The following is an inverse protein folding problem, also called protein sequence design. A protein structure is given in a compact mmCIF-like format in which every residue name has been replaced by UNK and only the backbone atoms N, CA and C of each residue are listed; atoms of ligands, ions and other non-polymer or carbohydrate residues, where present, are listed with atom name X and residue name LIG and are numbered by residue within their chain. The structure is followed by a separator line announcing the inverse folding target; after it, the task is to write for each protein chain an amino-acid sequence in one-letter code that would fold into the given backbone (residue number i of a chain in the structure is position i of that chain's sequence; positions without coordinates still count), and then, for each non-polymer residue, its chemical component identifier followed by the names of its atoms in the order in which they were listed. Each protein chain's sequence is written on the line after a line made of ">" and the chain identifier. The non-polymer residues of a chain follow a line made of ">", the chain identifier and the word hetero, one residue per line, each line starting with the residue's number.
data_IF_788826294911
#
_entry.id   IF_788826294911
#
_cell.length_a   1.000
_cell.length_b   1.000
_cell.length_c   1.000
_cell.angle_alpha   90.00
_cell.angle_beta   90.00
_cell.angle_gamma   90.00
#
_symmetry.space_group_name_H-M   'P 1'
#
loop_
_entity.id
_entity.type
_entity.pdbx_description
1 polymer ?
#
# COMPACT_ATOMS: atom_id res chain seq x y z
N UNK A 1 -5.18 -24.66 6.53
CA UNK A 1 -5.55 -24.46 4.70
C UNK A 1 -4.26 -23.10 4.64
N UNK A 2 -4.37 -24.56 3.39
CA UNK A 2 -3.20 -23.56 2.58
C UNK A 2 -3.60 -22.76 1.75
N UNK A 3 -3.54 -21.51 1.45
CA UNK A 3 -3.84 -20.70 0.65
C UNK A 3 -3.84 -21.36 -0.51
N UNK A 4 -5.35 -21.22 -1.05
CA UNK A 4 -5.73 -21.59 -2.20
C UNK A 4 -5.39 -20.62 -3.73
N UNK A 5 -4.47 -20.94 -4.12
CA UNK A 5 -3.97 -20.76 -5.78
C UNK A 5 -4.91 -21.17 -7.11
N UNK A 6 -5.52 -20.34 -7.32
CA UNK A 6 -6.15 -20.78 -8.47
C UNK A 6 -5.15 -21.30 -9.65
N UNK A 7 -6.14 -22.11 -10.14
CA UNK A 7 -5.69 -23.12 -11.38
C UNK A 7 -5.79 -22.44 -12.61
N UNK A 8 -5.34 -23.03 -13.47
CA UNK A 8 -5.51 -22.20 -15.11
C UNK A 8 -7.14 -22.90 -15.58
N UNK A 9 -7.45 -24.16 -14.59
CA UNK A 9 -8.50 -24.89 -14.83
C UNK A 9 -10.01 -24.23 -14.03
N UNK A 10 -9.40 -23.52 -12.73
CA UNK A 10 -10.52 -22.36 -11.77
C UNK A 10 -10.48 -20.98 -12.95
N UNK A 11 -9.53 -20.92 -14.05
CA UNK A 11 -10.03 -19.87 -14.08
C UNK A 11 -10.56 -19.99 -15.23
N UNK A 12 -10.74 -21.13 -16.20
CA UNK A 12 -11.44 -21.60 -17.51
C UNK A 12 -13.05 -21.71 -16.69
N UNK A 13 -13.32 -22.11 -15.73
CA UNK A 13 -14.74 -21.92 -14.79
C UNK A 13 -15.18 -21.24 -14.57
N UNK A 14 -14.40 -20.05 -14.43
CA UNK A 14 -14.97 -18.55 -14.01
C UNK A 14 -15.45 -18.04 -14.96
N UNK A 15 -14.36 -18.08 -16.68
CA UNK A 15 -14.95 -17.46 -17.73
C UNK A 15 -15.95 -18.33 -18.40
N UNK A 16 -16.42 -19.03 -18.11
CA UNK A 16 -17.44 -19.80 -18.26
C UNK A 16 -18.62 -18.99 -17.54
N UNK A 17 -18.82 -19.46 -15.78
CA UNK A 17 -19.42 -18.74 -15.13
C UNK A 17 -19.62 -16.76 -15.45
N UNK A 18 -18.64 -16.40 -16.30
CA UNK A 18 -18.33 -14.72 -16.48
C UNK A 18 -20.20 -14.91 -17.49
N UNK A 19 -20.26 -15.18 -18.08
CA UNK A 19 -21.35 -15.89 -19.21
C UNK A 19 -22.71 -16.23 -18.93
N UNK A 20 -23.21 -15.70 -17.71
CA UNK A 20 -24.45 -16.05 -16.89
C UNK A 20 -24.16 -17.40 -15.73
N UNK A 21 -24.89 -17.35 -14.99
CA UNK A 21 -25.19 -18.59 -13.79
C UNK A 21 -25.21 -20.17 -14.62
N UNK A 22 -24.52 -20.75 -13.83
CA UNK A 22 -24.15 -22.11 -14.31
C UNK A 22 -25.15 -23.38 -13.13
N UNK A 23 -25.41 -24.47 -13.70
CA UNK A 23 -24.94 -25.75 -12.98
C UNK A 23 -23.52 -26.36 -13.15
N UNK A 24 -23.78 -27.32 -11.89
CA UNK A 24 -22.14 -27.61 -11.65
C UNK A 24 -22.28 -29.03 -13.30
N UNK A 25 -23.41 -29.66 -12.94
CA UNK A 25 -23.60 -30.75 -14.09
C UNK A 25 -22.96 -29.90 -15.45
N UNK A 26 -23.82 -28.86 -15.84
CA UNK A 26 -23.63 -28.05 -16.98
C UNK A 26 -22.02 -27.56 -17.08
N UNK A 27 -21.25 -26.99 -16.28
CA UNK A 27 -20.03 -26.89 -16.22
C UNK A 27 -18.79 -28.45 -16.95
N UNK A 28 -19.75 -29.23 -16.13
CA UNK A 28 -18.38 -30.76 -15.82
C UNK A 28 -18.79 -31.20 -17.32
N UNK A 29 -19.64 -30.89 -17.90
CA UNK A 29 -20.35 -31.73 -19.32
C UNK A 29 -18.83 -30.61 -20.74
N UNK A 30 -18.52 -29.62 -20.01
CA UNK A 30 -17.75 -28.31 -21.07
C UNK A 30 -16.31 -29.24 -20.49
N UNK A 31 -15.95 -29.17 -18.84
CA UNK A 31 -14.68 -29.31 -18.74
C UNK A 31 -14.64 -30.78 -19.04
N UNK A 32 -15.16 -31.79 -19.34
CA UNK A 32 -15.12 -33.06 -19.55
C UNK A 32 -14.23 -33.71 -17.98
N UNK A 33 -14.89 -33.13 -17.42
CA UNK A 33 -14.58 -33.68 -15.51
C UNK A 33 -16.01 -34.20 -14.73
N UNK A 34 -15.44 -35.06 -13.76
CA UNK A 34 -16.47 -35.68 -12.90
C UNK A 34 -17.26 -34.55 -12.43
N UNK A 35 -18.34 -34.77 -12.21
CA UNK A 35 -19.43 -33.79 -11.68
C UNK A 35 -19.48 -33.47 -10.47
N UNK A 36 -19.65 -34.49 -9.33
CA UNK A 36 -19.29 -34.25 -7.98
C UNK A 36 -17.64 -33.80 -7.75
N UNK A 37 -16.64 -33.97 -8.50
CA UNK A 37 -15.38 -33.14 -7.81
C UNK A 37 -15.50 -31.98 -8.17
N UNK A 38 -15.99 -31.53 -9.86
CA UNK A 38 -16.37 -30.44 -9.89
C UNK A 38 -17.36 -29.18 -8.98
N UNK A 39 -18.04 -30.07 -8.54
CA UNK A 39 -18.82 -29.71 -7.32
C UNK A 39 -17.82 -29.28 -6.22
N UNK A 40 -17.13 -30.22 -5.69
CA UNK A 40 -16.47 -29.89 -4.13
C UNK A 40 -15.40 -28.81 -4.65
N UNK A 41 -15.00 -28.31 -6.26
CA UNK A 41 -14.29 -27.49 -6.42
C UNK A 41 -15.15 -26.17 -6.59
N UNK A 42 -16.28 -26.16 -6.66
CA UNK A 42 -17.27 -24.82 -7.22
C UNK A 42 -17.27 -24.45 -5.85
N UNK A 43 -17.81 -25.28 -4.79
CA UNK A 43 -17.91 -24.70 -3.09
C UNK A 43 -16.37 -24.30 -2.25
N UNK A 44 -15.24 -24.85 -2.69
CA UNK A 44 -14.03 -24.02 -2.38
C UNK A 44 -13.87 -22.76 -2.74
N UNK A 45 -14.08 -22.57 -4.36
CA UNK A 45 -14.45 -21.42 -5.11
C UNK A 45 -15.49 -20.59 -4.39
N UNK A 46 -16.64 -20.87 -3.87
CA UNK A 46 -17.54 -20.38 -3.32
C UNK A 46 -17.00 -19.84 -1.68
N UNK A 47 -16.45 -20.30 -1.08
CA UNK A 47 -15.69 -20.58 0.06
C UNK A 47 -14.63 -19.04 -0.22
N UNK A 48 -14.25 -19.13 -0.81
CA UNK A 48 -13.30 -17.86 -1.02
C UNK A 48 -13.95 -16.69 -1.87
N UNK A 49 -14.96 -16.73 -2.02
CA UNK A 49 -15.81 -15.33 -2.33
C UNK A 49 -15.89 -15.25 -3.95
N UNK A 50 -15.18 -16.17 -4.56
CA UNK A 50 -15.02 -15.75 -6.08
C UNK A 50 -16.09 -15.83 -6.98
N UNK A 51 -16.82 -17.25 -6.32
CA UNK A 51 -18.34 -17.61 -6.88
C UNK A 51 -19.12 -17.56 -5.91
N UNK A 52 -20.33 -17.49 -6.31
CA UNK A 52 -21.73 -17.78 -5.02
C UNK A 52 -22.65 -18.56 -5.45
N UNK A 53 -23.18 -19.75 -4.46
CA UNK A 53 -24.27 -20.72 -5.08
C UNK A 53 -25.34 -19.52 -4.75
N UNK A 54 -26.19 -20.40 -6.01
CA UNK A 54 -27.70 -19.71 -5.79
C UNK A 54 -28.54 -21.22 -6.12
N UNK A 55 -28.84 -21.77 -4.94
CA UNK A 55 -30.23 -22.88 -4.96
C UNK A 55 -29.06 -23.82 -5.81
N UNK A 56 -29.51 -24.06 -7.05
CA UNK A 56 -28.82 -25.49 -8.17
C UNK A 56 -27.73 -25.20 -8.79
N UNK A 57 -27.65 -23.39 -8.96
CA UNK A 57 -26.70 -22.99 -9.59
C UNK A 57 -25.49 -22.19 -9.22
N UNK A 58 -24.26 -21.70 -9.93
CA UNK A 58 -23.04 -21.02 -9.10
C UNK A 58 -23.02 -19.63 -10.53
N UNK A 59 -22.45 -18.58 -9.71
CA UNK A 59 -22.80 -17.48 -10.29
C UNK A 59 -21.52 -16.79 -9.74
N UNK A 60 -20.57 -16.05 -10.86
CA UNK A 60 -19.40 -15.13 -10.58
C UNK A 60 -19.85 -13.87 -10.10
N UNK A 61 -19.06 -13.93 -8.72
CA UNK A 61 -18.98 -12.89 -8.29
C UNK A 61 -18.18 -11.40 -8.60
N UNK A 62 -18.41 -10.22 -7.95
CA UNK A 62 -17.96 -8.72 -8.63
C UNK A 62 -15.88 -9.44 -7.82
N UNK A 63 -15.42 -9.78 -7.27
CA UNK A 63 -14.72 -10.67 -7.00
C UNK A 63 -13.87 -11.72 -7.48
N UNK A 64 -15.18 -12.58 -8.25
CA UNK A 64 -14.56 -13.55 -9.21
C UNK A 64 -14.32 -12.88 -10.70
N UNK A 65 -15.51 -11.92 -11.12
CA UNK A 65 -14.51 -11.11 -11.75
C UNK A 65 -13.34 -10.03 -12.41
N UNK A 66 -12.95 -9.85 -11.20
CA UNK A 66 -11.62 -8.75 -11.06
C UNK A 66 -10.38 -10.25 -11.13
N UNK A 67 -11.00 -11.44 -10.63
CA UNK A 67 -10.02 -12.40 -10.84
C UNK A 67 -9.64 -12.67 -11.97
N UNK A 68 -10.84 -12.78 -13.27
CA UNK A 68 -10.42 -13.07 -14.41
C UNK A 68 -10.39 -12.03 -15.32
N UNK A 69 -10.23 -10.78 -14.38
CA UNK A 69 -9.78 -9.42 -15.40
C UNK A 69 -8.83 -9.44 -15.11
N UNK A 70 -7.74 -9.89 -14.05
CA UNK A 70 -6.21 -10.31 -13.70
C UNK A 70 -5.27 -11.37 -14.35
N UNK A 71 -3.89 -10.32 -14.91
CA UNK A 71 -3.43 -11.07 -15.98
C UNK A 71 -2.83 -12.26 -15.70
N UNK A 72 -2.85 -12.17 -14.10
CA UNK A 72 -2.68 -13.51 -13.25
C UNK A 72 -1.55 -14.34 -13.69
N UNK A 73 -0.16 -13.89 -13.56
CA UNK A 73 0.96 -13.88 -13.81
C UNK A 73 1.72 -13.07 -12.54
N UNK A 74 0.89 -13.24 -11.54
CA UNK A 74 1.33 -12.52 -10.36
C UNK A 74 0.79 -11.02 -10.27
N UNK A 75 1.31 -10.09 -11.75
CA UNK A 75 1.09 -8.75 -11.33
C UNK A 75 -0.29 -7.81 -11.01
N UNK A 76 -1.29 -9.27 -11.37
CA UNK A 76 -2.66 -8.87 -10.75
C UNK A 76 -2.61 -8.26 -9.48
N UNK A 77 -1.75 -8.50 -8.37
CA UNK A 77 -2.20 -8.13 -6.94
C UNK A 77 -1.61 -7.06 -6.74
N UNK A 78 -1.23 -6.02 -7.79
CA UNK A 78 -1.06 -4.91 -7.39
C UNK A 78 -2.22 -3.97 -8.48
N UNK A 79 -2.86 -4.37 -9.22
CA UNK A 79 -3.99 -3.76 -9.39
C UNK A 79 -4.91 -3.65 -9.00
N UNK A 80 -5.38 -3.80 -8.41
CA UNK A 80 -7.05 -4.55 -7.45
C UNK A 80 -7.06 -2.89 -6.44
N UNK A 81 -6.30 -1.98 -6.36
CA UNK A 81 -6.65 -1.01 -6.01
C UNK A 81 -6.21 0.55 -6.76
N UNK A 82 -5.88 0.17 -8.02
CA UNK A 82 -6.26 1.00 -9.06
C UNK A 82 -6.82 1.74 -9.84
N UNK A 83 -7.51 2.67 -9.94
CA UNK A 83 -8.75 2.63 -10.42
C UNK A 83 -8.66 2.98 -11.91
N UNK A 84 -9.76 2.54 -13.14
CA UNK A 84 -9.21 2.52 -14.32
C UNK A 84 -9.01 3.95 -15.35
N UNK A 85 -9.22 5.10 -14.27
CA UNK A 85 -8.40 6.23 -14.69
C UNK A 85 -7.24 6.28 -15.26
N UNK A 86 -6.35 6.11 -13.89
CA UNK A 86 -5.12 5.81 -13.46
C UNK A 86 -4.32 5.11 -14.46
N UNK A 87 -5.28 3.84 -14.63
CA UNK A 87 -4.43 2.24 -15.17
C UNK A 87 -4.32 3.10 -16.85
N UNK A 88 -5.62 3.87 -17.10
CA UNK A 88 -5.80 4.20 -18.49
C UNK A 88 -4.42 5.50 -18.79
N UNK A 89 -4.08 6.21 -17.91
CA UNK A 89 -3.44 6.91 -17.80
C UNK A 89 -1.92 6.52 -17.99
N UNK A 90 -1.25 5.56 -16.73
CA UNK A 90 0.12 4.81 -17.31
C UNK A 90 0.07 4.08 -18.61
N UNK A 91 -1.24 3.41 -18.57
CA UNK A 91 -1.19 2.72 -20.21
C UNK A 91 -0.90 3.76 -21.62
N UNK A 92 -0.95 5.04 -21.66
CA UNK A 92 -1.05 5.76 -22.59
C UNK A 92 0.44 6.55 -22.38
N UNK A 93 1.45 6.33 -21.71
CA UNK A 93 2.20 6.79 -21.64
C UNK A 93 3.52 5.80 -21.64
N UNK A 94 4.53 5.57 -22.45
CA UNK A 94 5.80 5.08 -22.56
C UNK A 94 6.65 4.75 -21.13
N UNK A 95 6.02 3.77 -20.66
CA UNK A 95 6.76 3.60 -19.47
C UNK A 95 7.16 1.95 -19.17
N UNK A 96 8.02 1.97 -18.69
CA UNK A 96 7.97 0.11 -18.59
C UNK A 96 6.98 -0.84 -17.65
N UNK A 97 6.88 -1.76 -18.04
CA UNK A 97 6.31 -2.36 -16.46
C UNK A 97 6.83 -2.33 -15.18
N UNK A 98 8.23 -2.48 -14.89
CA UNK A 98 8.64 -2.28 -13.75
C UNK A 98 8.79 -0.89 -13.21
N UNK A 99 8.86 0.06 -13.91
CA UNK A 99 8.12 1.30 -13.49
C UNK A 99 6.55 1.36 -13.40
N UNK A 100 5.62 1.08 -14.32
CA UNK A 100 4.67 0.91 -13.45
C UNK A 100 3.64 0.15 -12.50
N UNK A 101 4.72 -0.95 -12.39
CA UNK A 101 4.13 -1.26 -10.80
C UNK A 101 4.46 -0.43 -9.71
N UNK A 102 6.04 0.25 -9.86
CA UNK A 102 6.39 0.76 -8.48
C UNK A 102 5.03 2.26 -8.58
N UNK A 103 4.41 2.67 -9.76
CA UNK A 103 3.81 3.63 -9.50
C UNK A 103 1.98 3.45 -8.86
N UNK A 104 1.77 2.26 -9.53
CA UNK A 104 0.70 1.69 -8.98
C UNK A 104 0.85 1.10 -7.49
N UNK A 105 2.01 0.68 -6.70
CA UNK A 105 2.02 0.50 -5.60
C UNK A 105 2.25 1.86 -4.87
N UNK A 106 2.92 3.22 -5.19
CA UNK A 106 3.01 4.37 -4.78
C UNK A 106 1.98 4.73 -4.29
N UNK A 107 0.50 4.63 -5.67
CA UNK A 107 -0.60 5.38 -5.74
C UNK A 107 -1.66 4.64 -4.47
N UNK A 108 -1.05 3.35 -4.80
CA UNK A 108 -2.58 2.59 -3.78
C UNK A 108 -1.74 2.64 -2.16
N UNK A 109 -0.36 3.29 -1.90
CA UNK A 109 0.07 4.17 -0.66
C UNK A 109 -1.07 5.00 -0.46
N UNK A 110 -1.00 5.95 -1.73
CA UNK A 110 -1.61 7.22 -1.36
C UNK A 110 -2.93 7.36 -1.00
N UNK A 111 -3.80 6.22 -1.65
CA UNK A 111 -5.05 6.03 -1.85
C UNK A 111 -5.52 5.41 -0.04
N UNK A 112 -4.43 4.53 0.18
CA UNK A 112 -4.83 4.31 1.80
C UNK A 112 -4.47 5.24 2.57
N UNK A 113 -3.45 6.04 2.38
CA UNK A 113 -3.54 7.23 3.05
C UNK A 113 -3.98 8.33 2.88
N UNK A 114 -4.61 8.49 2.44
CA UNK A 114 -4.61 10.06 1.43
C UNK A 114 -3.46 10.98 1.73
N UNK A 115 -2.72 11.29 1.93
CA UNK A 115 -1.15 11.96 2.10
C UNK A 115 -0.31 11.16 2.46
N UNK A 116 1.10 11.70 1.43
CA UNK A 116 2.54 11.19 1.73
C UNK A 116 3.59 11.83 1.31
N UNK A 117 4.33 12.52 2.10
CA UNK A 117 5.48 12.73 1.36
C UNK A 117 6.81 12.03 0.19
N UNK A 118 7.86 12.41 -0.16
CA UNK A 118 7.95 11.67 -1.27
C UNK A 118 8.89 10.54 -0.73
N UNK A 119 9.55 11.24 0.31
CA UNK A 119 10.01 10.75 1.76
C UNK A 119 9.59 8.89 1.94
N UNK A 120 8.56 9.22 2.31
CA UNK A 120 7.35 8.48 2.54
C UNK A 120 7.15 7.16 1.95
N UNK A 121 6.79 7.73 0.52
CA UNK A 121 6.74 6.72 -0.77
C UNK A 121 8.17 5.96 -1.15
N UNK A 122 9.27 6.62 -0.94
CA UNK A 122 10.05 5.89 -1.33
C UNK A 122 10.89 4.98 -0.22
N UNK A 123 10.53 5.44 1.16
CA UNK A 123 10.78 4.44 2.17
C UNK A 123 10.28 3.13 2.29
N UNK A 124 8.74 3.30 1.86
CA UNK A 124 7.61 2.20 1.92
C UNK A 124 7.51 1.31 0.78
N UNK A 125 7.76 1.96 -0.41
CA UNK A 125 7.97 1.49 -1.57
C UNK A 125 8.80 0.84 -2.56
N UNK A 126 10.35 1.47 -2.71
CA UNK A 126 11.51 1.23 -2.87
C UNK A 126 11.93 -0.04 -2.65
N UNK A 127 11.93 -0.35 -1.72
CA UNK A 127 12.70 -1.55 -1.55
C UNK A 127 11.29 -3.23 -1.85
N UNK A 128 10.45 -2.65 -1.94
CA UNK A 128 9.35 -4.01 -2.70
C UNK A 128 9.78 -3.84 -4.14
N UNK A 129 9.31 -2.69 -4.99
CA UNK A 129 9.20 -2.48 -6.35
C UNK A 129 10.49 -1.17 -7.15
N UNK A 130 11.56 -1.47 -6.78
CA UNK A 130 12.70 -0.65 -7.20
C UNK A 130 12.74 -0.69 -8.79
N UNK A 131 12.02 -1.25 -9.43
CA UNK A 131 11.96 -0.58 -11.04
C UNK A 131 13.50 -1.07 -11.36
N UNK A 132 14.09 -1.79 -11.09
CA UNK A 132 15.67 -2.07 -11.53
C UNK A 132 16.54 -0.70 -10.93
N UNK A 133 16.64 0.04 -10.64
CA UNK A 133 17.08 1.24 -9.69
C UNK A 133 17.92 0.90 -8.79
N UNK A 134 19.20 1.43 -8.53
CA UNK A 134 20.07 1.07 -7.29
C UNK A 134 19.62 2.14 -6.19
N UNK A 135 19.41 2.98 -6.41
CA UNK A 135 19.09 4.92 -5.61
C UNK A 135 17.58 4.81 -5.32
N UNK A 136 17.04 5.04 -4.34
CA UNK A 136 15.61 5.14 -3.90
C UNK A 136 15.66 6.79 -4.40
N UNK A 137 16.30 7.92 -4.67
CA UNK A 137 16.34 9.55 -4.76
C UNK A 137 16.35 9.25 -6.31
N UNK A 138 16.91 8.31 -7.22
CA UNK A 138 16.89 8.38 -8.49
C UNK A 138 15.97 7.84 -9.08
N UNK A 139 15.03 6.43 -8.27
CA UNK A 139 14.07 6.00 -8.43
C UNK A 139 12.95 7.15 -8.41
N UNK A 140 12.79 7.50 -7.42
CA UNK A 140 11.69 8.64 -7.27
C UNK A 140 11.28 9.68 -8.50
N UNK A 141 12.83 10.35 -8.86
CA UNK A 141 13.03 11.50 -9.78
C UNK A 141 12.52 10.67 -11.10
N UNK A 142 12.77 9.68 -11.28
CA UNK A 142 13.27 9.60 -13.05
C UNK A 142 11.93 8.32 -13.23
N UNK A 143 11.21 7.63 -12.22
CA UNK A 143 10.11 6.93 -12.45
C UNK A 143 8.82 7.18 -12.04
N UNK A 144 8.63 7.61 -10.47
CA UNK A 144 7.81 7.91 -9.66
C UNK A 144 6.54 9.13 -9.96
N UNK A 145 7.94 10.12 -9.81
CA UNK A 145 7.36 11.56 -9.91
C UNK A 145 6.79 12.24 -10.91
N UNK A 146 7.87 12.12 -11.88
CA UNK A 146 6.99 12.50 -13.39
C UNK A 146 5.81 12.27 -13.26
N UNK A 147 5.02 10.77 -13.54
CA UNK A 147 4.20 9.88 -13.40
C UNK A 147 3.35 10.72 -12.52
N UNK A 148 3.47 10.78 -11.19
CA UNK A 148 2.50 11.37 -10.07
C UNK A 148 2.13 12.41 -10.24
N UNK A 149 3.02 14.08 -10.82
CA UNK A 149 2.20 14.91 -11.65
C UNK A 149 0.74 15.29 -12.48
N UNK A 150 1.55 13.79 -13.56
CA UNK A 150 0.45 13.62 -14.66
C UNK A 150 -0.89 12.66 -14.76
N UNK A 151 -0.93 12.02 -13.33
CA UNK A 151 -2.05 11.12 -12.94
C UNK A 151 -3.15 11.58 -12.16
N UNK A 152 -4.36 11.57 -12.86
CA UNK A 152 -5.25 12.13 -12.38
C UNK A 152 -5.71 11.68 -10.94
N UNK A 153 -6.63 12.91 -9.73
CA UNK A 153 -6.60 12.62 -8.80
C UNK A 153 -5.20 12.37 -7.83
N UNK A 154 -4.03 12.56 -8.26
CA UNK A 154 -2.68 12.77 -7.46
C UNK A 154 -2.57 14.31 -7.55
N UNK A 155 -2.72 15.05 -6.54
CA UNK A 155 -1.89 16.21 -6.23
C UNK A 155 -0.80 16.57 -5.74
N UNK A 156 0.04 17.27 -5.70
CA UNK A 156 1.25 17.95 -4.62
C UNK A 156 0.81 19.05 -4.13
N UNK A 157 0.68 18.96 -3.36
CA UNK A 157 0.64 20.04 -2.13
C UNK A 157 1.51 21.00 -1.97
N UNK A 158 2.54 20.68 -1.91
CA UNK A 158 3.58 21.74 -1.25
C UNK A 158 4.72 22.31 -3.16
N UNK A 159 5.15 23.32 -2.64
CA UNK A 159 5.95 23.55 -3.62
C UNK A 159 7.05 23.54 -3.24
N UNK A 160 7.48 23.13 -2.34
CA UNK A 160 8.98 22.67 -1.85
C UNK A 160 9.33 21.44 -2.42
N UNK A 161 10.37 21.05 -3.19
CA UNK A 161 10.79 19.94 -3.73
C UNK A 161 11.00 18.56 -2.94
N UNK A 162 11.90 19.37 -1.56
CA UNK A 162 12.35 18.65 -0.49
C UNK A 162 11.01 18.39 0.31
N UNK A 163 10.24 19.02 0.45
CA UNK A 163 8.59 18.56 1.58
C UNK A 163 7.77 18.41 0.81
N UNK A 164 7.76 18.31 -0.25
CA UNK A 164 7.04 17.71 -1.23
C UNK A 164 6.02 16.80 -1.04
N UNK A 165 4.99 16.85 -0.53
CA UNK A 165 3.60 16.00 -0.21
C UNK A 165 2.82 16.08 -1.19
N UNK A 166 2.29 14.55 -1.35
CA UNK A 166 1.14 14.04 -2.16
C UNK A 166 0.27 14.07 -1.74
N UNK A 167 -1.56 14.41 -2.20
CA UNK A 167 -2.38 13.89 -2.08
C UNK A 167 -3.20 12.97 -2.90
N UNK A 168 -3.89 12.10 -2.39
CA UNK A 168 -4.87 11.50 -3.51
C UNK A 168 -6.40 12.14 -3.05
N UNK A 169 -6.74 12.63 -4.16
CA UNK A 169 -8.28 13.07 -3.98
C UNK A 169 -9.18 12.23 -3.64
N UNK A 170 -8.79 10.94 -3.76
CA UNK A 170 -9.86 9.73 -3.40
C UNK A 170 -9.84 9.43 -1.95
N UNK A 171 -11.40 9.59 -1.26
CA UNK A 171 -10.71 9.44 0.41
C UNK A 171 -9.87 8.42 0.96
N UNK A 172 -9.58 8.12 1.87
CA UNK A 172 -8.96 7.03 1.98
C UNK A 172 -9.64 5.81 2.78
N UNK A 173 -9.83 4.77 2.34
CA UNK A 173 -10.94 3.48 2.64
C UNK A 173 -12.11 3.57 2.01
N UNK A 174 -12.88 4.86 1.61
CA UNK A 174 -13.69 4.75 0.66
C UNK A 174 -13.58 3.89 -0.67
N UNK A 175 -13.99 2.47 -0.32
CA UNK A 175 -14.74 1.32 -0.85
C UNK A 175 -15.63 2.49 -1.14
N UNK A 176 -16.45 2.70 -2.64
CA UNK A 176 -17.20 2.55 -3.18
C UNK A 176 -18.05 1.41 -3.06
N UNK A 177 -17.36 0.17 -2.47
CA UNK A 177 -17.82 -1.31 -2.34
C UNK A 177 -18.35 -1.46 -1.05
N UNK A 178 -19.99 -1.96 -0.75
CA UNK A 178 -20.07 -2.25 -0.22
C UNK A 178 -19.96 -4.08 -0.01
N UNK A 179 -18.89 -4.43 0.32
CA UNK A 179 -18.39 -5.40 0.25
C UNK A 179 -17.59 -6.12 1.29
N UNK A 180 -17.35 -5.61 2.24
CA UNK A 180 -17.61 -6.61 4.02
C UNK A 180 -15.90 -6.81 3.85
N UNK A 181 -14.90 -5.90 3.62
CA UNK A 181 -13.60 -6.47 3.93
C UNK A 181 -13.16 -5.72 4.88
N UNK A 182 -13.33 -5.94 6.35
CA UNK A 182 -12.77 -5.29 7.76
C UNK A 182 -10.89 -5.17 7.62
N UNK A 183 -10.93 -4.11 7.64
CA UNK A 183 -9.20 -3.57 7.92
C UNK A 183 -8.85 -4.62 9.00
N UNK A 184 -7.97 -5.36 8.78
CA UNK A 184 -6.98 -6.54 9.61
C UNK A 184 -6.69 -5.72 11.24
N UNK A 185 -7.22 -5.92 12.53
CA UNK A 185 -6.86 -5.32 13.48
C UNK A 185 -5.31 -5.58 13.80
N UNK A 186 -4.53 -4.65 14.19
CA UNK A 186 -3.24 -4.83 14.98
C UNK A 186 -2.92 -5.97 15.48
N UNK A 187 -1.81 -6.73 15.96
CA UNK A 187 -1.50 -7.82 16.35
C UNK A 187 -0.68 -6.78 17.51
N UNK A 188 -0.77 -7.69 18.96
CA UNK A 188 0.15 -6.71 19.78
C UNK A 188 1.24 -7.84 19.65
N UNK A 189 2.40 -6.77 19.87
CA UNK A 189 3.85 -6.60 20.43
C UNK A 189 5.25 -7.62 19.35
N UNK A 190 4.49 -7.45 18.19
CA UNK A 190 6.01 -7.61 17.41
C UNK A 190 6.63 -6.35 16.92
N UNK A 191 7.96 -6.30 16.89
CA UNK A 191 8.42 -4.90 16.27
C UNK A 191 8.19 -5.08 14.97
N UNK A 192 7.60 -3.49 14.22
CA UNK A 192 6.91 -3.30 13.26
C UNK A 192 7.73 -3.38 12.32
N UNK A 193 7.57 -3.91 11.18
CA UNK A 193 8.26 -4.28 9.61
C UNK A 193 8.81 -2.53 9.26
N UNK A 194 8.39 -1.89 9.12
CA UNK A 194 8.56 -0.67 9.10
C UNK A 194 8.20 0.66 10.05
N UNK A 195 8.59 2.18 9.70
CA UNK A 195 8.39 2.90 10.02
C UNK A 195 7.11 3.50 10.34
N UNK A 196 6.49 3.06 8.49
CA UNK A 196 5.03 3.50 9.03
C UNK A 196 3.97 3.20 10.17
N UNK A 197 4.11 1.30 10.47
CA UNK A 197 3.69 0.65 10.97
C UNK A 197 3.45 0.93 12.64
N UNK A 198 4.91 1.81 13.01
CA UNK A 198 5.54 2.14 14.15
C UNK A 198 4.39 3.58 14.54
N UNK A 199 4.40 4.25 13.70
CA UNK A 199 4.07 5.63 13.71
C UNK A 199 1.89 5.58 14.13
N UNK A 200 1.64 4.41 12.88
CA UNK A 200 0.23 3.73 13.05
C UNK A 200 0.16 3.19 14.84
N UNK A 201 0.82 2.76 15.15
CA UNK A 201 0.35 1.90 16.34
C UNK A 201 0.19 2.81 17.34
N UNK A 202 1.21 4.29 17.35
CA UNK A 202 1.29 4.88 18.47
C UNK A 202 0.90 6.46 18.57
N UNK A 203 0.47 7.07 17.44
CA UNK A 203 -0.26 8.08 17.02
C UNK A 203 -1.58 8.51 17.52
N UNK A 204 -2.38 8.99 18.45
CA UNK A 204 -3.34 9.12 18.80
C UNK A 204 -3.72 10.35 18.18
N UNK A 205 -3.56 11.12 17.19
CA UNK A 205 -3.75 12.35 16.79
C UNK A 205 -3.34 12.50 15.28
N UNK A 206 -4.12 13.21 14.28
CA UNK A 206 -3.38 13.46 13.06
C UNK A 206 -2.22 14.86 13.24
N UNK A 207 -2.31 15.39 14.37
CA UNK A 207 -1.55 16.55 14.40
C UNK A 207 -0.06 16.07 15.05
N UNK A 208 -0.12 15.00 16.40
CA UNK A 208 1.10 14.03 16.56
C UNK A 208 1.43 12.93 15.10
N UNK A 209 0.86 12.73 14.17
CA UNK A 209 1.35 12.02 12.73
C UNK A 209 2.37 13.36 12.19
N UNK A 210 1.65 14.22 11.99
CA UNK A 210 2.36 15.38 11.29
C UNK A 210 3.44 15.74 11.62
N UNK A 211 3.83 16.08 13.22
CA UNK A 211 4.71 16.31 13.91
C UNK A 211 5.86 15.40 13.72
N UNK A 212 5.37 13.75 13.92
CA UNK A 212 6.20 12.55 13.40
C UNK A 212 6.93 12.73 12.27
N UNK A 213 6.24 12.86 10.96
CA UNK A 213 6.41 12.99 9.81
C UNK A 213 7.77 13.66 9.87
N UNK A 214 7.38 14.97 10.01
CA UNK A 214 8.55 15.66 9.89
C UNK A 214 10.01 15.66 10.62
N UNK A 215 9.28 15.32 11.71
CA UNK A 215 10.82 14.84 12.52
C UNK A 215 11.72 13.70 12.10
N UNK A 216 11.07 12.64 11.49
CA UNK A 216 11.15 11.70 10.47
C UNK A 216 12.00 12.04 9.22
N UNK A 217 11.06 13.05 8.55
CA UNK A 217 11.70 13.41 6.88
C UNK A 217 12.82 14.51 6.99
N UNK A 218 13.23 15.40 8.38
CA UNK A 218 14.64 15.99 9.10
C UNK A 218 15.68 15.10 8.79
N UNK A 219 15.23 14.27 9.50
CA UNK A 219 16.39 12.57 9.75
C UNK A 219 16.53 12.12 8.82
N UNK A 220 15.68 11.69 8.18
CA UNK A 220 16.22 11.17 6.32
C UNK A 220 16.77 11.82 6.02
N UNK A 221 16.70 12.91 5.80
CA UNK A 221 17.29 13.97 4.58
C UNK A 221 18.76 14.13 5.17
N UNK A 222 19.27 14.61 6.42
CA UNK A 222 20.37 14.71 6.95
C UNK A 222 21.41 13.70 7.66
N UNK A 223 20.10 12.31 7.38
CA UNK A 223 20.98 11.09 7.92
C UNK A 223 21.06 10.72 9.07
N UNK A 224 21.61 11.78 10.02
CA UNK A 224 21.80 12.31 11.12
C UNK A 224 20.98 13.43 12.15
N UNK A 225 20.74 13.66 13.21
CA UNK A 225 20.19 14.58 13.81
C UNK A 225 20.40 14.80 14.91
N UNK A 226 20.30 15.79 15.97
CA UNK A 226 20.19 15.88 17.11
C UNK A 226 19.34 15.79 17.91
N UNK A 227 18.98 15.63 19.30
CA UNK A 227 17.65 15.37 20.22
C UNK A 227 17.22 16.72 19.69
N UNK A 228 18.13 17.87 20.30
CA UNK A 228 17.79 19.63 19.80
C UNK A 228 17.41 19.64 18.59
N UNK A 229 17.90 19.34 17.47
CA UNK A 229 17.45 19.30 15.94
C UNK A 229 16.24 19.18 15.77
N UNK A 230 15.54 17.61 16.27
CA UNK A 230 14.63 17.26 16.23
C UNK A 230 13.40 17.83 17.03
N UNK A 231 14.02 17.95 18.61
CA UNK A 231 12.94 19.11 19.33
C UNK A 231 12.78 20.46 18.78
N UNK A 232 13.40 21.11 18.13
CA UNK A 232 13.19 22.57 17.48
C UNK A 232 12.46 22.31 16.19
N UNK A 233 12.47 20.62 15.36
CA UNK A 233 11.66 20.78 13.89
C UNK A 233 9.84 20.49 14.95
N UNK A 234 10.36 19.60 16.03
CA UNK A 234 8.78 19.13 16.37
C UNK A 234 7.86 20.85 16.97
N UNK A 235 8.74 21.45 18.29
CA UNK A 235 8.74 22.85 18.51
C UNK A 235 8.05 23.56 17.31
N UNK A 236 8.37 23.56 16.23
CA UNK A 236 8.21 25.13 14.96
C UNK A 236 6.68 24.31 14.59
N UNK A 237 6.31 23.19 14.81
CA UNK A 237 5.13 22.64 13.92
C UNK A 237 4.16 22.65 15.14
N UNK A 238 4.23 22.40 16.51
CA UNK A 238 3.55 22.31 17.75
C UNK A 238 3.42 23.57 17.72
N UNK A 239 3.86 24.90 17.94
CA UNK A 239 3.39 25.71 17.61
C UNK A 239 2.29 26.15 17.10
N UNK A 240 2.05 26.00 15.33
CA UNK A 240 1.18 26.05 14.81
C UNK A 240 0.09 24.80 15.08
N UNK A 241 -0.11 23.82 15.79
CA UNK A 241 -1.04 23.02 15.95
C UNK A 241 -1.15 23.35 17.62
N UNK A 242 -2.53 23.59 18.04
CA UNK A 242 -3.10 24.30 19.16
C UNK A 242 -3.12 23.18 20.17
N UNK A 243 -2.31 22.04 20.21
CA UNK A 243 -2.47 20.88 21.43
C UNK A 243 -0.76 20.72 21.96
N UNK A 244 -1.14 21.16 23.40
CA UNK A 244 0.40 20.85 23.85
C UNK A 244 1.01 19.63 24.43
N UNK A 245 0.56 18.72 23.90
CA UNK A 245 1.55 17.37 24.11
C UNK A 245 2.54 16.43 22.99
N UNK A 246 3.42 17.21 21.76
CA UNK A 246 3.67 15.91 20.76
C UNK A 246 4.84 16.05 21.07
N UNK A 247 6.14 16.62 22.08
CA UNK A 247 7.26 15.70 22.27
C UNK A 247 8.06 14.80 22.55
N UNK A 248 7.13 14.16 23.75
CA UNK A 248 7.96 12.96 24.37
C UNK A 248 7.58 11.74 23.52
N UNK A 249 6.43 12.06 23.05
CA UNK A 249 5.62 10.57 22.55
C UNK A 249 6.36 10.47 21.18
N UNK A 250 6.89 11.79 20.18
CA UNK A 250 7.68 12.01 19.40
C UNK A 250 8.61 10.72 18.95
N UNK A 251 9.52 11.44 20.50
CA UNK A 251 10.99 10.58 20.34
C UNK A 251 10.83 8.68 20.58
N UNK A 252 9.25 8.66 21.46
CA UNK A 252 9.28 7.22 21.74
C UNK A 252 8.61 6.29 20.32
N UNK A 253 8.09 7.48 19.44
CA UNK A 253 7.54 6.59 18.40
C UNK A 253 9.26 6.44 17.29
N UNK A 254 10.17 7.51 17.34
CA UNK A 254 11.21 7.53 16.26
C UNK A 254 11.86 6.21 17.00
N UNK A 255 11.94 6.06 18.54
CA UNK A 255 12.83 4.81 18.95
C UNK A 255 12.18 3.88 18.05
N UNK A 256 10.91 3.10 18.13
CA UNK A 256 10.23 2.26 18.02
C UNK A 256 10.23 2.04 16.43
N UNK A 257 10.88 2.93 15.54
CA UNK A 257 11.33 2.90 14.32
C UNK A 257 12.19 1.96 13.52
N UNK A 258 12.30 1.07 12.72
CA UNK A 258 13.46 -0.04 12.71
C UNK A 258 15.11 0.66 12.07
N UNK A 259 14.64 1.56 10.98
CA UNK A 259 15.51 2.75 10.66
C UNK A 259 16.02 3.91 10.89
N UNK A 260 15.63 4.01 12.42
CA UNK A 260 15.78 5.22 13.21
C UNK A 260 16.87 4.47 14.70
N UNK A 261 18.01 5.06 14.85
CA UNK A 261 18.23 4.22 15.66
C UNK A 261 19.10 5.63 16.76
N UNK A 262 19.04 5.93 18.24
CA UNK A 262 19.00 6.69 18.89
C UNK A 262 20.57 6.15 19.68
N UNK A 263 21.78 7.10 19.44
CA UNK A 263 23.21 6.94 19.91
C UNK A 263 23.44 7.42 20.62
N UNK A 264 23.75 7.08 21.95
CA UNK A 264 24.39 7.61 22.98
C UNK A 264 25.82 7.85 23.03
N UNK A 265 26.08 8.96 22.60
CA UNK A 265 27.30 9.42 23.13
C UNK A 265 27.43 10.27 23.81
N UNK A 266 28.53 9.92 24.90
CA UNK A 266 28.58 10.74 26.18
C UNK A 266 28.52 12.31 25.89
N UNK A 267 28.02 13.07 26.20
CA UNK A 267 27.80 14.37 26.64
C UNK A 267 27.13 14.80 25.01
N UNK A 268 26.65 14.13 24.31
CA UNK A 268 26.20 14.85 22.89
C UNK A 268 24.30 15.18 22.69
N UNK A 269 23.67 15.33 24.06
CA UNK A 269 22.38 15.35 24.04
C UNK A 269 21.56 14.46 22.77
N UNK A 270 22.19 12.89 22.74
CA UNK A 270 21.28 12.36 22.16
C UNK A 270 21.52 12.40 20.54
N UNK A 271 22.31 11.35 19.81
CA UNK A 271 22.26 11.85 18.12
C UNK A 271 21.27 10.53 18.19
N UNK A 272 20.68 10.71 16.79
CA UNK A 272 19.49 10.04 16.30
C UNK A 272 20.25 9.43 14.61
N UNK A 273 20.45 8.58 14.27
CA UNK A 273 20.92 8.41 12.98
C UNK A 273 19.11 7.34 12.47
N UNK A 274 19.68 8.12 11.22
CA UNK A 274 18.69 7.26 10.06
C UNK A 274 19.70 5.71 9.09
N UNK A 275 19.19 5.14 9.48
CA UNK A 275 19.90 3.74 8.92
C UNK A 275 19.30 3.08 7.78
N UNK A 276 19.72 3.46 6.47
CA UNK A 276 19.03 2.90 4.88
C UNK A 276 19.60 1.56 5.35
N UNK A 277 18.76 0.89 4.77
CA UNK A 277 18.79 -0.91 4.83
C UNK A 277 19.89 -1.08 4.06
N UNK A 278 20.87 -1.34 4.00
CA UNK A 278 22.14 -1.73 2.80
C UNK A 278 21.31 -3.37 3.04
N UNK A 279 20.85 -4.12 1.87
CA UNK A 279 20.58 -4.98 1.00
C UNK A 279 21.59 -5.85 1.80
#
# INVERSE_FOLDING_TARGET
>A
MGPTTLTEQDRRLLRRLSTGPQTAGSLAAHAADDPDRLADRLDVLADSGVVRRTDETYELTDSGRRVLAAPGDGSADGWIDVPLAVERELGSQTIDEPCAAAIRAAYGFLQYWGEATASELRDAIFFEQTAGYDDRHQWWAECVEPMFRELPAVRRLDSDLLAARWHSDRPPGVDDAADGRAVFGSTDGQPFGNARRAIEAQVESDDQRVVIREAFAALETRGQATEETLRNVVENIADETSDQRPIPAAFDVLASVPSVQQVDEAGSGGLWRYRHQSR
#
